data_IF_989926036117
#
_entry.id   IF_989926036117
#
_cell.length_a   1.000
_cell.length_b   1.000
_cell.length_c   1.000
_cell.angle_alpha   90.00
_cell.angle_beta   90.00
_cell.angle_gamma   90.00
#
_symmetry.space_group_name_H-M   'P 1'
#
loop_
_entity.id
_entity.type
_entity.pdbx_description
1 polymer ?
#
# COMPACT_ATOMS: atom_id res chain seq x y z
N UNK A 1 8.46 48.22 32.50
CA UNK A 1 8.00 47.00 31.92
C UNK A 1 9.11 46.42 31.16
N UNK A 2 9.87 45.49 31.69
CA UNK A 2 11.09 44.66 30.92
C UNK A 2 10.74 44.12 29.92
N UNK A 3 11.48 44.46 28.66
CA UNK A 3 11.04 44.12 27.46
C UNK A 3 12.34 42.90 27.20
N UNK A 4 11.39 41.98 27.54
CA UNK A 4 12.78 40.41 26.83
C UNK A 4 13.21 40.68 25.76
N UNK A 5 14.00 40.74 25.65
CA UNK A 5 15.01 40.72 23.97
C UNK A 5 15.36 39.26 23.70
N UNK A 6 14.98 39.08 22.58
CA UNK A 6 14.57 37.62 22.39
C UNK A 6 16.43 37.11 21.71
N UNK A 7 16.43 35.88 21.79
CA UNK A 7 17.95 35.63 21.53
C UNK A 7 18.43 36.44 20.04
N UNK A 8 19.74 36.45 20.24
CA UNK A 8 20.44 37.18 19.21
C UNK A 8 20.16 36.57 17.91
N UNK A 9 20.35 36.91 16.46
CA UNK A 9 19.95 36.43 15.37
C UNK A 9 21.14 35.43 14.89
N UNK A 10 22.05 35.61 15.00
CA UNK A 10 23.34 34.65 14.98
C UNK A 10 23.18 33.58 15.89
N UNK A 11 22.35 33.84 16.68
CA UNK A 11 22.22 32.14 17.56
C UNK A 11 20.96 31.35 16.94
N UNK A 12 19.84 32.40 16.66
CA UNK A 12 18.58 31.69 17.03
C UNK A 12 18.36 31.52 15.40
N UNK A 13 18.72 32.01 14.31
CA UNK A 13 18.68 31.59 13.04
C UNK A 13 19.52 29.90 13.40
N UNK A 14 20.65 29.75 13.07
CA UNK A 14 21.54 28.57 12.95
C UNK A 14 20.33 27.30 14.02
N UNK A 15 19.77 27.63 14.98
CA UNK A 15 19.14 26.76 15.86
C UNK A 15 18.09 26.44 15.43
N UNK A 16 17.00 27.18 14.81
CA UNK A 16 15.87 27.10 13.74
C UNK A 16 16.18 26.90 12.77
N UNK A 17 16.92 26.52 12.45
CA UNK A 17 17.11 26.00 10.84
C UNK A 17 17.96 24.25 11.07
N UNK A 18 18.53 24.16 12.19
CA UNK A 18 18.89 22.93 12.98
C UNK A 18 17.63 22.22 13.63
N UNK A 19 16.91 22.73 13.92
CA UNK A 19 15.57 22.17 14.38
C UNK A 19 14.17 22.14 13.27
N UNK A 20 13.96 22.48 12.36
CA UNK A 20 14.08 22.66 10.94
C UNK A 20 14.26 21.06 10.40
N UNK A 21 15.52 21.26 9.82
CA UNK A 21 16.10 19.83 9.49
C UNK A 21 15.90 18.52 10.19
N UNK A 22 16.05 18.99 11.61
CA UNK A 22 15.84 17.57 12.28
C UNK A 22 14.01 16.94 11.91
N UNK A 23 13.10 18.01 11.94
CA UNK A 23 11.88 17.73 11.96
C UNK A 23 11.79 17.41 10.41
N UNK A 24 12.29 17.79 9.79
CA UNK A 24 12.13 17.30 7.91
C UNK A 24 12.57 16.25 7.97
N UNK A 25 14.13 15.60 8.25
CA UNK A 25 14.21 14.26 8.41
C UNK A 25 13.81 13.18 9.11
N UNK A 26 12.87 13.61 10.16
CA UNK A 26 12.44 12.76 11.10
C UNK A 26 11.26 12.57 10.87
N UNK A 27 10.51 13.34 9.47
CA UNK A 27 9.12 13.65 9.35
C UNK A 27 9.28 12.45 7.35
N UNK A 28 10.47 12.94 7.01
CA UNK A 28 10.96 12.15 5.79
C UNK A 28 11.33 10.08 5.96
N UNK A 29 11.71 9.85 7.21
CA UNK A 29 12.10 8.54 8.16
C UNK A 29 10.87 8.04 7.90
N UNK A 30 9.49 8.51 8.80
CA UNK A 30 8.30 8.27 8.97
C UNK A 30 7.46 7.34 7.70
N UNK A 31 7.81 8.93 6.79
CA UNK A 31 6.83 8.74 5.83
C UNK A 31 7.43 7.23 4.59
N UNK A 32 9.09 7.34 4.98
CA UNK A 32 9.28 5.91 4.26
C UNK A 32 9.39 4.80 5.01
N UNK A 33 8.93 4.82 5.99
CA UNK A 33 8.43 3.55 7.02
C UNK A 33 7.38 3.27 6.81
N UNK A 34 5.98 4.33 6.67
CA UNK A 34 5.11 4.32 6.24
C UNK A 34 4.38 3.61 4.92
N UNK A 35 5.17 3.83 4.19
CA UNK A 35 4.88 3.80 2.79
C UNK A 35 5.89 2.03 2.09
N UNK A 36 6.78 1.71 3.30
CA UNK A 36 7.28 0.26 3.17
C UNK A 36 6.37 -0.59 3.63
N UNK A 37 5.51 -0.40 5.07
CA UNK A 37 4.79 -1.30 6.10
C UNK A 37 3.54 0.04 6.38
N UNK A 38 2.89 0.32 5.10
CA UNK A 38 1.60 0.53 6.08
C UNK A 38 0.62 -0.84 7.05
N UNK A 39 -0.21 -0.41 7.98
CA UNK A 39 -0.87 -1.02 8.95
C UNK A 39 -2.29 -1.52 7.97
N UNK A 40 -2.59 -1.05 6.86
CA UNK A 40 -3.49 -1.26 5.62
C UNK A 40 -2.83 -2.54 4.82
N UNK A 41 -1.36 -2.60 4.77
CA UNK A 41 -0.87 -3.08 3.66
C UNK A 41 -0.88 -4.82 3.07
N UNK A 42 -1.95 -5.29 4.18
CA UNK A 42 -2.36 -6.85 3.77
C UNK A 42 -3.95 -6.20 3.05
N UNK A 43 -4.19 -5.24 3.35
CA UNK A 43 -5.90 -4.72 2.91
C UNK A 43 -5.34 -4.30 1.28
N UNK A 44 -3.57 -3.67 1.18
CA UNK A 44 -3.80 -3.54 -0.35
C UNK A 44 -3.21 -4.33 -1.16
N UNK A 45 -2.66 -5.53 -0.18
CA UNK A 45 -2.05 -7.00 -1.09
C UNK A 45 -3.53 -7.66 -1.51
N UNK A 46 -4.45 -7.70 -0.64
CA UNK A 46 -5.88 -8.46 -0.96
C UNK A 46 -6.71 -7.26 -2.22
N UNK A 47 -6.61 -6.23 -2.37
CA UNK A 47 -7.24 -5.31 -3.13
C UNK A 47 -6.41 -5.56 -4.69
N UNK A 48 -5.31 -5.71 -4.56
CA UNK A 48 -4.37 -5.94 -5.37
C UNK A 48 -4.74 -6.67 -6.57
N UNK A 49 -4.70 -7.99 -5.71
CA UNK A 49 -5.12 -9.46 -6.34
C UNK A 49 -6.94 -9.41 -6.81
N UNK A 50 -7.57 -8.86 -6.39
CA UNK A 50 -9.22 -8.67 -6.45
C UNK A 50 -9.28 -7.89 -7.76
N UNK A 51 -8.44 -6.51 -7.77
CA UNK A 51 -8.91 -5.82 -9.26
C UNK A 51 -8.25 -6.83 -10.76
N UNK A 52 -6.89 -6.86 -10.29
CA UNK A 52 -6.82 -8.00 -11.50
C UNK A 52 -7.26 -8.65 -11.71
N UNK A 53 -7.85 -9.67 -11.01
CA UNK A 53 -8.49 -11.03 -11.55
C UNK A 53 -9.74 -10.35 -12.11
N UNK A 54 -10.34 -9.23 -11.10
CA UNK A 54 -11.99 -8.50 -11.44
C UNK A 54 -12.15 -8.47 -12.79
N UNK A 55 -10.97 -7.68 -13.26
CA UNK A 55 -10.65 -7.05 -14.67
C UNK A 55 -10.45 -8.42 -15.81
N UNK A 56 -9.49 -9.30 -15.25
CA UNK A 56 -9.42 -10.62 -16.78
C UNK A 56 -10.72 -11.24 -16.43
N UNK A 57 -11.70 -11.41 -15.52
CA UNK A 57 -13.03 -11.94 -15.77
C UNK A 57 -14.04 -11.36 -16.84
N UNK A 58 -13.76 -9.60 -16.16
CA UNK A 58 -14.68 -8.68 -16.98
C UNK A 58 -14.37 -8.68 -18.50
N UNK A 59 -13.13 -9.10 -19.39
CA UNK A 59 -12.73 -9.48 -20.48
C UNK A 59 -12.96 -10.79 -20.69
N UNK A 60 -13.10 -11.73 -20.12
CA UNK A 60 -13.03 -13.17 -20.33
C UNK A 60 -14.36 -13.68 -21.19
N UNK A 61 -14.59 -13.23 -22.25
CA UNK A 61 -15.31 -13.69 -22.67
C UNK A 61 -16.05 -15.40 -23.29
N UNK A 62 -14.96 -16.07 -22.70
CA UNK A 62 -15.39 -17.87 -23.12
C UNK A 62 -14.80 -18.26 -21.65
N UNK A 63 -14.85 -17.48 -20.66
CA UNK A 63 -14.62 -18.24 -19.26
C UNK A 63 -13.25 -19.00 -18.94
N UNK A 64 -12.56 -19.27 -20.24
CA UNK A 64 -11.25 -19.64 -20.38
C UNK A 64 -10.28 -19.28 -19.08
N UNK A 65 -10.19 -18.08 -19.10
CA UNK A 65 -9.34 -17.28 -18.27
C UNK A 65 -9.63 -17.39 -16.34
N UNK A 66 -10.67 -17.32 -15.91
CA UNK A 66 -11.49 -17.30 -15.54
C UNK A 66 -11.15 -18.79 -14.72
N UNK A 67 -11.81 -19.67 -15.24
CA UNK A 67 -11.24 -21.24 -15.17
C UNK A 67 -9.85 -21.39 -14.61
N UNK A 68 -9.27 -20.61 -15.77
CA UNK A 68 -7.39 -21.04 -15.28
C UNK A 68 -7.03 -20.21 -13.66
N UNK A 69 -7.52 -19.58 -13.59
CA UNK A 69 -7.36 -18.89 -12.48
C UNK A 69 -7.68 -19.28 -11.19
N UNK A 70 -9.15 -19.77 -11.00
CA UNK A 70 -9.65 -20.50 -9.81
C UNK A 70 -8.56 -21.75 -9.93
N UNK A 71 -8.04 -22.64 -10.86
CA UNK A 71 -7.24 -23.78 -10.89
C UNK A 71 -5.92 -23.58 -10.55
N UNK A 72 -5.65 -22.32 -9.89
CA UNK A 72 -4.25 -22.04 -9.57
C UNK A 72 -3.51 -21.39 -10.20
N UNK A 73 -3.81 -20.52 -11.28
CA UNK A 73 -3.40 -19.33 -12.07
C UNK A 73 -2.76 -18.21 -10.77
N UNK A 74 -3.79 -17.92 -10.07
CA UNK A 74 -3.74 -16.87 -9.43
C UNK A 74 -2.45 -17.40 -8.38
N UNK A 75 -2.08 -18.52 -7.95
CA UNK A 75 -0.89 -18.97 -6.84
C UNK A 75 0.45 -18.41 -7.54
N UNK A 76 0.35 -19.01 -9.03
CA UNK A 76 1.16 -19.14 -10.44
C UNK A 76 1.67 -17.16 -10.24
N UNK A 77 1.21 -16.93 -10.95
CA UNK A 77 0.73 -15.23 -10.85
C UNK A 77 1.51 -14.51 -9.90
N UNK A 78 1.09 -14.77 -8.81
CA UNK A 78 1.57 -14.39 -7.34
C UNK A 78 3.47 -14.64 -7.49
N UNK A 79 3.62 -16.10 -7.43
CA UNK A 79 5.04 -16.70 -7.56
C UNK A 79 6.22 -16.05 -8.94
N UNK A 80 5.28 -15.26 -10.14
CA UNK A 80 6.02 -15.08 -11.23
C UNK A 80 5.89 -13.23 -10.57
N UNK A 81 5.58 -12.75 -9.84
CA UNK A 81 5.89 -11.36 -9.07
C UNK A 81 4.53 -10.66 -9.61
N UNK A 82 3.68 -11.22 -10.22
CA UNK A 82 2.92 -10.00 -10.80
C UNK A 82 2.08 -9.39 -9.92
N UNK A 83 1.81 -9.64 -8.65
CA UNK A 83 1.35 -8.53 -7.95
C UNK A 83 2.43 -7.56 -7.30
N UNK A 84 3.54 -7.51 -7.71
CA UNK A 84 4.53 -6.57 -7.48
C UNK A 84 4.55 -5.88 -5.91
N UNK A 85 5.21 -4.85 -6.08
CA UNK A 85 5.16 -4.10 -4.25
C UNK A 85 3.82 -4.93 -3.71
N UNK A 86 2.60 -4.84 -3.69
CA UNK A 86 1.63 -4.83 -3.31
C UNK A 86 1.48 -6.00 -2.86
N UNK A 87 1.99 -7.18 -3.38
CA UNK A 87 2.00 -8.73 -3.16
C UNK A 87 3.29 -9.12 -2.08
N UNK A 88 3.79 -8.44 -1.77
CA UNK A 88 5.47 -8.66 -1.23
C UNK A 88 4.40 -8.47 0.06
N UNK A 89 4.45 -7.34 0.41
CA UNK A 89 3.13 -7.01 1.22
C UNK A 89 2.61 -8.34 2.59
N UNK A 90 2.18 -9.22 1.47
CA UNK A 90 1.16 -10.55 2.02
C UNK A 90 0.75 -11.09 0.77
N UNK A 91 1.46 -12.09 0.54
CA UNK A 91 1.37 -12.49 -0.74
C UNK A 91 -0.08 -13.58 -0.81
N UNK A 92 -0.13 -14.19 0.41
CA UNK A 92 -1.23 -15.11 0.84
C UNK A 92 -2.73 -14.33 0.41
N UNK A 93 -2.79 -13.26 1.18
CA UNK A 93 -4.02 -11.99 0.93
C UNK A 93 -3.99 -12.02 -0.61
N UNK A 94 -3.02 -11.28 -1.02
CA UNK A 94 -2.81 -10.82 -3.27
C UNK A 94 -3.51 -12.21 -3.49
N UNK A 95 -3.00 -13.48 -3.12
CA UNK A 95 -3.72 -14.67 -3.85
C UNK A 95 -5.49 -14.55 -3.58
N UNK A 96 -5.82 -14.91 -2.36
CA UNK A 96 -7.06 -14.90 -1.42
C UNK A 96 -7.84 -13.74 -2.52
N UNK A 97 -7.04 -12.57 -2.63
CA UNK A 97 -8.07 -11.48 -3.83
C UNK A 97 -7.99 -11.75 -4.87
N UNK A 98 -6.97 -12.43 -5.36
CA UNK A 98 -7.11 -12.54 -7.06
C UNK A 98 -8.38 -14.10 -7.24
N UNK A 99 -8.25 -15.20 -5.94
CA UNK A 99 -9.81 -15.70 -6.16
C UNK A 99 -10.45 -15.30 -5.96
N UNK A 100 -11.15 -14.68 -5.44
CA UNK A 100 -12.44 -13.07 -5.18
C UNK A 100 -12.60 -12.99 -6.19
N UNK A 101 -11.96 -12.39 -6.80
CA UNK A 101 -11.96 -11.50 -8.18
C UNK A 101 -12.47 -12.47 -9.16
N UNK A 102 -11.74 -13.61 -9.39
CA UNK A 102 -11.97 -14.37 -10.02
C UNK A 102 -13.41 -14.91 -10.07
N UNK A 103 -14.20 -15.49 -9.36
CA UNK A 103 -15.56 -15.82 -8.53
C UNK A 103 -16.56 -15.06 -9.05
N UNK A 104 -16.10 -14.13 -8.75
CA UNK A 104 -17.35 -13.22 -8.90
C UNK A 104 -17.46 -12.65 -7.39
N UNK A 105 -16.57 -13.35 -6.07
CA UNK A 105 -17.46 -12.27 -5.30
C UNK A 105 -17.16 -10.55 -4.83
N UNK A 106 -17.98 -10.40 -4.10
CA UNK A 106 -17.80 -8.74 -3.41
C UNK A 106 -16.62 -8.73 -2.78
N UNK A 107 -15.64 -7.54 -2.60
CA UNK A 107 -14.53 -7.56 -2.46
C UNK A 107 -14.46 -7.22 -1.13
N UNK A 108 -13.96 -7.90 -0.05
CA UNK A 108 -14.09 -7.68 1.31
C UNK A 108 -14.03 -6.14 2.11
N UNK A 109 -13.22 -5.99 1.26
CA UNK A 109 -12.85 -4.34 1.33
C UNK A 109 -14.24 -3.00 0.89
N UNK A 110 -14.80 -3.12 0.49
CA UNK A 110 -16.42 -2.56 -0.14
C UNK A 110 -17.11 -1.88 0.45
N UNK A 111 -16.22 -0.52 1.67
CA UNK A 111 -16.82 0.03 2.59
C UNK A 111 -15.53 0.44 3.53
N UNK A 112 -14.76 1.15 3.61
CA UNK A 112 -13.77 2.12 3.63
C UNK A 112 -13.66 1.81 5.49
N UNK A 113 -13.27 1.04 6.11
CA UNK A 113 -13.59 0.79 8.05
C UNK A 113 -14.59 0.24 7.80
N UNK A 114 -14.65 -0.82 9.03
CA UNK A 114 -15.97 -1.04 10.06
C UNK A 114 -15.04 -0.66 11.60
#
# INVERSE_FOLDING_TARGET
>A
MHRHEGPPPRTFVPLAVTAALLVLTGAGLLIDAYDERPPWGTDIAYEGGYILASRIRGYDTDGSRTRSLLAGECARMERDGMGGDRAVHDPAAWVEGCLDGAAGHPSRNQGLIR
#
